data_IF_464530057471
#
_entry.id   IF_464530057471
#
_cell.length_a   1.000
_cell.length_b   1.000
_cell.length_c   1.000
_cell.angle_alpha   90.00
_cell.angle_beta   90.00
_cell.angle_gamma   90.00
#
_symmetry.space_group_name_H-M   'P 1'
#
loop_
_entity.id
_entity.type
_entity.pdbx_description
1 polymer ?
#
# COMPACT_ATOMS: atom_id res chain seq x y z
N UNK A 1 -35.09 0.74 15.16
CA UNK A 1 -33.50 0.27 13.95
C UNK A 1 -32.54 0.40 15.29
N UNK A 2 -31.86 -0.31 15.81
CA UNK A 2 -30.95 -0.63 16.60
C UNK A 2 -29.73 -0.03 16.02
N UNK A 3 -28.57 0.55 15.37
CA UNK A 3 -27.57 1.00 14.97
C UNK A 3 -26.58 -0.04 15.48
N UNK A 4 -26.34 -1.15 15.00
CA UNK A 4 -25.15 -2.30 15.23
C UNK A 4 -23.87 -1.71 15.19
N UNK A 5 -23.56 -2.15 16.87
CA UNK A 5 -22.03 -2.01 17.12
C UNK A 5 -21.27 -2.13 15.69
N UNK A 6 -19.87 -1.44 16.06
CA UNK A 6 -18.85 -1.93 14.45
C UNK A 6 -18.20 -3.29 15.26
N UNK A 7 -18.02 -3.60 14.28
CA UNK A 7 -17.65 -5.11 14.03
C UNK A 7 -15.74 -4.91 15.23
N UNK A 8 -15.38 -5.86 16.36
CA UNK A 8 -14.55 -5.59 17.21
C UNK A 8 -13.14 -5.64 16.14
N UNK A 9 -12.75 -5.65 15.21
CA UNK A 9 -11.45 -5.88 14.05
C UNK A 9 -11.43 -4.22 13.44
N UNK A 10 -12.32 -3.66 13.54
CA UNK A 10 -12.75 -2.66 12.96
C UNK A 10 -12.50 -1.49 14.52
N UNK A 11 -12.99 -1.78 15.63
CA UNK A 11 -12.85 -1.23 16.88
C UNK A 11 -11.30 -1.22 17.74
N UNK A 12 -10.12 -2.30 17.18
CA UNK A 12 -9.03 -2.61 17.44
C UNK A 12 -7.80 -1.66 16.17
N UNK A 13 -8.89 -1.01 15.43
CA UNK A 13 -7.40 0.08 14.66
C UNK A 13 -7.37 1.67 14.98
N UNK A 14 -6.29 1.95 15.44
CA UNK A 14 -5.92 2.99 15.10
C UNK A 14 -5.85 4.11 13.72
N UNK A 15 -6.72 5.41 14.32
CA UNK A 15 -6.31 6.22 13.29
C UNK A 15 -5.18 6.61 12.68
N UNK A 16 -5.10 6.34 11.43
CA UNK A 16 -3.48 6.62 10.47
C UNK A 16 -3.30 8.24 10.65
N UNK A 17 -2.04 8.50 11.34
CA UNK A 17 -1.34 9.55 11.69
C UNK A 17 -0.90 10.24 10.71
N UNK A 18 -0.71 9.17 9.14
CA UNK A 18 -0.36 10.32 8.01
C UNK A 18 -1.83 10.83 7.67
N UNK A 19 -3.29 10.57 7.61
CA UNK A 19 -3.95 11.40 6.96
C UNK A 19 -3.85 12.25 8.43
N UNK A 20 -4.06 11.58 9.35
CA UNK A 20 -4.11 13.19 10.57
C UNK A 20 -3.42 14.21 10.24
N UNK A 21 -2.58 14.07 10.16
CA UNK A 21 -1.46 14.92 9.60
C UNK A 21 -1.94 15.89 8.30
N UNK A 22 -2.03 15.25 7.28
CA UNK A 22 -2.70 15.46 6.09
C UNK A 22 -4.09 16.12 6.02
N UNK A 23 -5.07 15.99 6.91
CA UNK A 23 -6.09 16.82 7.19
C UNK A 23 -6.00 18.14 7.98
N UNK A 24 -5.31 18.19 8.73
CA UNK A 24 -4.21 19.26 9.33
C UNK A 24 -3.89 20.34 8.27
N UNK A 25 -2.81 19.90 7.95
CA UNK A 25 -2.15 20.14 6.56
C UNK A 25 -3.22 21.50 5.80
N UNK A 26 -4.07 20.31 5.29
CA UNK A 26 -5.43 21.07 4.63
C UNK A 26 -6.25 22.36 5.54
N UNK A 27 -6.69 21.59 6.31
CA UNK A 27 -6.79 23.22 7.13
C UNK A 27 -6.06 23.90 7.65
N UNK A 28 -4.72 24.08 7.86
CA UNK A 28 -4.55 25.27 7.81
C UNK A 28 -4.49 26.27 6.68
N UNK A 29 -3.99 25.57 5.14
CA UNK A 29 -4.11 26.22 4.56
C UNK A 29 -5.36 26.67 3.81
N UNK A 30 -6.50 26.01 4.35
CA UNK A 30 -7.65 26.43 4.10
C UNK A 30 -8.03 27.93 4.68
N UNK A 31 -8.02 27.88 6.36
CA UNK A 31 -7.28 29.40 6.81
C UNK A 31 -6.37 30.50 6.04
N UNK A 32 -5.81 30.25 5.30
CA UNK A 32 -4.80 31.27 4.85
C UNK A 32 -3.16 30.98 5.28
N UNK A 33 -3.22 29.89 5.99
CA UNK A 33 -1.47 29.76 6.91
C UNK A 33 -0.49 29.38 5.68
N UNK A 34 0.48 30.47 5.52
CA UNK A 34 1.76 29.20 4.65
C UNK A 34 2.21 28.27 5.50
N UNK A 35 1.85 26.95 4.63
CA UNK A 35 2.18 25.49 5.28
C UNK A 35 3.17 24.97 4.30
N UNK A 36 4.40 24.64 4.53
CA UNK A 36 4.89 23.54 3.94
C UNK A 36 4.76 22.32 4.87
N UNK A 37 4.56 21.47 3.53
CA UNK A 37 3.88 19.87 4.09
C UNK A 37 5.40 18.87 3.66
N UNK A 38 5.40 18.35 4.87
CA UNK A 38 6.61 17.25 4.46
C UNK A 38 6.19 16.09 5.08
N UNK A 39 4.73 15.70 5.25
CA UNK A 39 4.38 14.35 5.83
C UNK A 39 3.50 13.87 4.93
N UNK A 40 3.51 14.30 3.80
CA UNK A 40 2.74 13.61 2.39
C UNK A 40 3.86 12.76 1.62
N UNK A 41 3.88 11.30 1.10
CA UNK A 41 4.55 10.38 0.16
C UNK A 41 4.30 10.57 -1.11
N UNK A 42 3.53 11.59 -1.29
CA UNK A 42 3.15 12.11 -2.91
C UNK A 42 4.20 12.68 -3.29
N UNK A 43 4.67 12.11 -5.10
CA UNK A 43 5.44 13.02 -5.51
C UNK A 43 4.15 14.47 -6.01
N UNK A 44 5.86 15.45 -6.11
CA UNK A 44 4.88 17.01 -6.96
C UNK A 44 4.96 16.73 -8.21
N UNK A 45 5.65 15.44 -8.82
CA UNK A 45 5.31 15.85 -10.30
C UNK A 45 4.56 15.26 -10.75
N UNK A 46 3.46 15.65 -11.94
CA UNK A 46 3.02 14.77 -12.53
C UNK A 46 2.86 13.57 -13.23
N UNK A 47 2.09 12.80 -13.24
CA UNK A 47 1.77 11.50 -13.98
C UNK A 47 2.38 12.12 -15.53
N UNK A 48 3.85 10.87 -16.20
CA UNK A 48 4.48 11.33 -17.54
C UNK A 48 2.99 11.22 -18.13
N UNK A 49 3.28 12.17 -19.22
CA UNK A 49 2.28 12.16 -20.66
C UNK A 49 2.02 11.07 -21.48
N UNK A 50 3.02 10.40 -21.78
CA UNK A 50 2.51 8.93 -22.42
C UNK A 50 1.86 7.58 -22.02
N UNK A 51 1.85 8.06 -20.13
CA UNK A 51 1.11 7.18 -19.14
C UNK A 51 -0.42 7.48 -19.54
N UNK A 52 -0.39 9.20 -19.35
CA UNK A 52 -1.96 9.95 -19.00
C UNK A 52 -2.33 9.69 -20.96
N UNK A 53 -1.77 9.54 -21.76
CA UNK A 53 -2.25 9.21 -23.27
C UNK A 53 -2.89 8.52 -23.05
N UNK A 54 -1.97 7.13 -22.79
CA UNK A 54 -2.28 5.40 -22.75
C UNK A 54 -3.61 5.17 -22.34
N UNK A 55 -4.36 5.96 -20.76
CA UNK A 55 -4.89 6.12 -20.46
C UNK A 55 -6.12 6.70 -20.80
N UNK A 56 -6.20 7.46 -21.41
CA UNK A 56 -7.02 8.27 -22.64
C UNK A 56 -7.29 7.54 -23.51
N UNK A 57 -6.91 7.43 -24.25
CA UNK A 57 -6.54 6.09 -25.10
C UNK A 57 -7.43 4.99 -25.09
N UNK A 58 -7.64 4.00 -23.50
CA UNK A 58 -7.91 3.26 -23.32
C UNK A 58 -9.83 3.56 -23.40
N UNK A 59 -9.78 4.27 -22.59
CA UNK A 59 -11.31 4.66 -22.28
C UNK A 59 -11.71 5.45 -23.56
N UNK A 60 -11.01 5.90 -24.63
CA UNK A 60 -11.46 6.29 -25.74
C UNK A 60 -12.17 5.28 -26.79
N UNK A 61 -11.10 4.08 -27.06
CA UNK A 61 -10.83 2.69 -27.20
C UNK A 61 -12.53 2.24 -26.67
N UNK A 62 -13.24 2.34 -25.34
CA UNK A 62 -14.16 1.64 -24.84
C UNK A 62 -13.46 0.48 -23.91
N UNK A 63 -12.32 0.92 -22.95
CA UNK A 63 -11.37 -0.41 -22.61
C UNK A 63 -11.95 -0.02 -20.89
N UNK A 64 -13.13 -0.57 -20.48
CA UNK A 64 -14.07 0.20 -20.01
C UNK A 64 -15.06 -1.00 -19.15
N UNK A 65 -14.59 -2.14 -19.22
CA UNK A 65 -15.57 -3.38 -18.76
C UNK A 65 -14.41 -4.45 -17.96
N UNK A 66 -14.96 -5.40 -17.71
CA UNK A 66 -14.31 -6.53 -16.51
C UNK A 66 -13.12 -6.64 -17.18
N UNK A 67 -11.57 -6.43 -16.47
CA UNK A 67 -10.45 -7.41 -17.18
C UNK A 67 -10.80 -8.80 -15.87
N UNK A 68 -9.93 -9.80 -16.88
CA UNK A 68 -9.57 -10.87 -15.84
C UNK A 68 -9.38 -10.69 -14.45
N UNK A 69 -9.53 -11.21 -13.61
CA UNK A 69 -9.86 -10.88 -12.29
C UNK A 69 -8.02 -10.65 -11.19
N UNK A 70 -7.05 -11.30 -12.35
CA UNK A 70 -5.99 -11.37 -12.21
C UNK A 70 -5.13 -10.12 -12.81
N UNK A 71 -5.30 -8.83 -13.55
CA UNK A 71 -4.98 -8.61 -14.30
C UNK A 71 -4.82 -8.68 -16.09
N UNK A 72 -4.80 -8.08 -16.96
CA UNK A 72 -4.63 -8.18 -18.48
C UNK A 72 -3.35 -8.79 -18.67
N UNK A 73 -3.73 -9.80 -19.71
CA UNK A 73 -2.38 -10.36 -20.11
C UNK A 73 -0.93 -9.72 -20.39
N UNK A 74 -2.07 -8.44 -21.07
CA UNK A 74 -0.71 -7.72 -21.11
C UNK A 74 0.33 -6.78 -20.11
N UNK A 75 -0.91 -6.28 -19.04
CA UNK A 75 0.55 -6.33 -17.86
C UNK A 75 0.82 -6.84 -17.22
N UNK A 76 0.39 -8.35 -17.09
CA UNK A 76 1.13 -9.41 -16.37
C UNK A 76 2.70 -9.84 -17.36
N UNK A 77 2.69 -10.26 -18.56
CA UNK A 77 3.84 -9.59 -18.81
C UNK A 77 4.65 -8.43 -18.93
N UNK A 78 4.37 -7.47 -18.96
CA UNK A 78 5.06 -5.88 -18.66
C UNK A 78 5.19 -6.43 -17.35
N UNK A 79 4.75 -6.47 -16.25
CA UNK A 79 5.35 -6.92 -14.87
C UNK A 79 6.47 -7.76 -14.49
N UNK A 80 6.25 -9.28 -15.17
CA UNK A 80 7.39 -10.49 -15.39
C UNK A 80 8.69 -9.64 -16.25
N UNK A 81 8.40 -8.97 -17.54
CA UNK A 81 9.49 -8.37 -18.07
C UNK A 81 10.37 -7.57 -17.25
N UNK A 82 9.78 -6.40 -16.21
CA UNK A 82 10.04 -5.32 -15.83
C UNK A 82 10.96 -6.46 -14.43
N UNK A 83 10.62 -7.16 -13.76
CA UNK A 83 11.35 -8.02 -12.84
C UNK A 83 12.81 -8.85 -13.50
N UNK A 84 12.25 -9.43 -14.71
CA UNK A 84 13.52 -10.05 -15.75
C UNK A 84 14.96 -9.14 -15.76
N UNK A 85 14.54 -8.03 -16.32
CA UNK A 85 15.44 -6.99 -17.06
C UNK A 85 15.60 -6.20 -15.62
N UNK A 86 14.99 -5.64 -14.36
CA UNK A 86 15.77 -4.76 -13.26
C UNK A 86 16.47 -6.18 -12.52
N UNK A 87 15.68 -6.90 -11.90
CA UNK A 87 16.11 -7.77 -10.77
C UNK A 87 16.73 -8.84 -11.36
N UNK A 88 16.47 -9.71 -12.88
CA UNK A 88 17.05 -11.06 -13.08
C UNK A 88 16.27 -11.85 -12.42
N UNK A 89 14.80 -11.78 -12.37
CA UNK A 89 14.22 -12.64 -11.37
C UNK A 89 13.10 -13.52 -12.65
N UNK A 90 13.30 -14.48 -12.96
CA UNK A 90 12.69 -15.54 -13.61
C UNK A 90 11.14 -15.94 -13.18
N UNK A 91 9.71 -15.14 -13.40
CA UNK A 91 8.64 -14.90 -13.29
C UNK A 91 7.90 -15.82 -14.22
N UNK A 92 6.70 -16.25 -13.60
CA UNK A 92 5.70 -16.91 -14.92
C UNK A 92 4.59 -16.21 -14.52
N UNK A 93 3.74 -15.35 -15.13
CA UNK A 93 2.66 -14.11 -15.46
C UNK A 93 1.81 -14.55 -15.07
N UNK A 94 0.99 -16.03 -15.25
CA UNK A 94 -0.48 -16.38 -14.62
C UNK A 94 0.16 -17.45 -13.47
N UNK A 95 1.15 -17.68 -12.90
CA UNK A 95 1.51 -18.07 -11.34
C UNK A 95 2.00 -17.40 -10.47
N UNK A 96 3.00 -16.47 -10.84
CA UNK A 96 3.59 -15.20 -10.05
C UNK A 96 3.09 -13.89 -9.98
N UNK A 97 1.88 -13.49 -10.64
CA UNK A 97 1.24 -12.01 -10.85
C UNK A 97 0.26 -12.13 -10.51
N UNK A 98 -0.10 -11.11 -9.82
CA UNK A 98 -1.50 -11.00 -9.60
C UNK A 98 -1.53 -9.24 -9.35
N UNK A 99 -2.33 -8.67 -10.40
CA UNK A 99 -2.68 -7.23 -10.27
C UNK A 99 -3.98 -6.48 -9.75
N UNK A 100 -3.74 -5.30 -8.45
CA UNK A 100 -4.06 -5.05 -7.51
C UNK A 100 -4.15 -3.73 -7.82
N UNK A 101 -5.52 -2.96 -7.22
CA UNK A 101 -5.67 -1.74 -6.90
C UNK A 101 -4.65 -0.94 -5.59
N UNK A 102 -3.52 -0.45 -6.08
CA UNK A 102 -2.24 -0.14 -5.37
C UNK A 102 -1.46 -1.11 -4.52
N UNK A 103 0.07 -0.98 -4.28
CA UNK A 103 0.62 -1.65 -3.14
C UNK A 103 -0.43 -2.05 -1.98
N UNK A 104 -0.93 -1.34 -1.15
CA UNK A 104 -1.58 -0.97 0.16
C UNK A 104 -2.72 -2.08 -0.13
N UNK A 105 -3.46 -2.55 -1.45
CA UNK A 105 -4.39 -3.53 -1.53
C UNK A 105 -3.73 -4.92 -1.34
N UNK A 106 -2.79 -5.02 -2.38
CA UNK A 106 -1.70 -6.36 -2.25
C UNK A 106 -1.55 -6.63 -1.04
N UNK A 107 -0.57 -5.94 -0.48
CA UNK A 107 -0.02 -6.24 1.03
C UNK A 107 -1.44 -6.43 2.13
N UNK A 108 -2.29 -6.18 1.69
CA UNK A 108 -3.96 -6.29 2.83
C UNK A 108 -4.52 -7.56 2.30
N UNK A 109 -4.45 -7.82 0.99
CA UNK A 109 -5.16 -9.57 0.71
C UNK A 109 -4.08 -10.28 0.91
N UNK A 110 -2.37 -10.12 0.74
CA UNK A 110 -1.87 -11.31 1.30
C UNK A 110 -1.94 -11.48 2.59
N UNK A 111 -1.80 -10.55 3.47
CA UNK A 111 -1.96 -10.67 4.96
C UNK A 111 -3.19 -11.37 5.59
N UNK A 112 -4.42 -10.85 4.41
CA UNK A 112 -5.86 -11.50 4.38
C UNK A 112 -5.78 -13.21 4.06
N UNK A 113 -4.84 -13.66 3.39
CA UNK A 113 -4.47 -14.75 2.80
C UNK A 113 -3.63 -15.49 3.72
N UNK A 114 -3.00 -15.05 4.13
CA UNK A 114 -1.44 -16.05 4.58
C UNK A 114 -1.90 -16.48 6.42
N UNK A 115 -2.68 -15.08 6.56
CA UNK A 115 -2.91 -15.58 8.10
C UNK A 115 -3.91 -15.70 9.20
N UNK A 116 -3.89 -17.10 10.26
CA UNK A 116 -5.08 -17.18 10.47
C UNK A 116 -4.84 -16.52 11.99
N UNK A 117 -6.33 -16.47 12.74
CA UNK A 117 -6.67 -16.46 14.14
C UNK A 117 -5.36 -16.88 15.26
N UNK A 118 -4.38 -16.33 15.81
CA UNK A 118 -3.23 -16.53 16.40
C UNK A 118 -2.16 -16.55 15.65
N UNK A 119 -1.50 -16.32 14.53
CA UNK A 119 -0.40 -16.65 13.88
C UNK A 119 0.14 -15.22 14.02
N UNK A 120 2.00 -15.48 14.15
CA UNK A 120 2.49 -13.98 14.35
C UNK A 120 3.25 -12.94 12.97
N UNK A 121 2.87 -12.10 13.10
CA UNK A 121 3.82 -11.21 12.12
C UNK A 121 4.85 -10.34 13.01
N UNK A 122 6.16 -10.67 12.03
CA UNK A 122 7.07 -9.74 12.68
C UNK A 122 6.89 -8.67 11.80
N UNK A 123 6.88 -7.02 12.08
CA UNK A 123 7.06 -5.99 11.77
C UNK A 123 8.08 -5.40 12.46
N UNK A 124 9.15 -4.87 11.35
CA UNK A 124 10.32 -4.14 11.63
C UNK A 124 10.08 -2.72 12.15
N UNK A 125 10.89 -2.16 13.42
CA UNK A 125 10.34 -0.45 13.51
C UNK A 125 11.78 0.53 13.24
N UNK A 126 11.51 1.16 12.73
CA UNK A 126 10.25 2.18 12.11
C UNK A 126 10.11 1.32 11.03
N UNK A 127 7.93 2.02 10.74
CA UNK A 127 7.64 0.58 9.50
C UNK A 127 6.54 1.65 9.44
N UNK A 128 6.07 1.16 7.94
CA UNK A 128 4.85 2.12 7.74
C UNK A 128 3.41 1.97 8.24
N UNK A 129 3.10 3.07 8.59
CA UNK A 129 1.58 3.10 9.51
C UNK A 129 0.57 2.18 9.05
N UNK A 130 0.79 1.33 8.10
CA UNK A 130 -0.70 0.69 7.72
C UNK A 130 -0.47 -0.78 8.16
N UNK A 131 0.90 -1.22 7.93
CA UNK A 131 0.99 -2.74 8.44
C UNK A 131 0.77 -3.24 9.48
N UNK A 132 0.38 -2.31 10.63
CA UNK A 132 0.05 -3.43 12.07
C UNK A 132 -1.49 -2.81 11.57
N UNK A 133 -2.14 -2.04 11.14
CA UNK A 133 -3.70 -1.81 10.63
C UNK A 133 -4.02 -2.79 9.95
N UNK A 134 -3.16 -3.42 8.77
CA UNK A 134 -3.62 -4.55 8.03
C UNK A 134 -3.44 -6.11 8.91
N UNK A 135 -2.23 -6.02 9.60
CA UNK A 135 -2.40 -6.96 11.02
C UNK A 135 -3.50 -7.15 11.47
N UNK A 136 -4.06 -6.54 12.25
CA UNK A 136 -5.24 -6.21 13.36
C UNK A 136 -6.16 -6.76 12.28
N UNK A 137 -6.61 -6.81 11.20
CA UNK A 137 -7.61 -6.87 10.56
C UNK A 137 -7.51 -8.07 10.58
N UNK A 138 -6.80 -8.66 10.55
CA UNK A 138 -6.72 -10.30 10.00
C UNK A 138 -6.94 -11.50 11.17
N UNK A 139 -6.63 -10.44 12.56
CA UNK A 139 -7.19 -11.05 13.34
C UNK A 139 -5.59 -11.85 14.48
N UNK A 140 -4.14 -11.46 13.73
CA UNK A 140 -3.23 -12.45 14.91
C UNK A 140 -2.43 -11.40 15.69
N UNK A 141 -2.08 -12.28 16.53
CA UNK A 141 -0.92 -11.94 17.92
C UNK A 141 -0.04 -11.24 17.48
N UNK A 142 0.09 -9.91 17.90
CA UNK A 142 0.94 -9.61 17.42
C UNK A 142 2.72 -9.51 18.28
N UNK A 143 3.91 -9.87 17.59
CA UNK A 143 5.00 -10.13 18.12
C UNK A 143 5.83 -8.46 17.66
N UNK A 144 6.72 -8.12 18.76
CA UNK A 144 7.52 -6.81 18.73
C UNK A 144 8.93 -7.21 18.73
N UNK A 145 9.52 -7.40 17.16
CA UNK A 145 11.11 -7.47 16.98
C UNK A 145 11.71 -5.93 17.38
N UNK A 146 12.75 -5.63 18.13
CA UNK A 146 13.03 -4.54 18.26
C UNK A 146 14.44 -4.89 17.65
N UNK A 147 14.87 -4.00 16.99
CA UNK A 147 16.27 -3.96 15.98
C UNK A 147 17.61 -3.33 17.04
N UNK A 148 17.96 -4.68 17.92
CA UNK A 148 18.94 -4.04 18.20
C UNK A 148 20.03 -4.84 17.43
N UNK A 149 20.83 -3.68 16.39
CA UNK A 149 22.23 -3.70 15.47
C UNK A 149 21.64 -2.98 14.85
N UNK A 150 22.36 -1.61 14.43
CA UNK A 150 23.00 -1.09 13.75
C UNK A 150 23.36 0.48 13.73
N UNK A 151 23.88 0.65 14.50
CA UNK A 151 25.07 2.21 14.91
C UNK A 151 25.84 1.92 16.04
N UNK A 152 26.99 1.62 14.94
CA UNK A 152 28.35 1.55 15.81
C UNK A 152 28.63 2.80 15.23
N UNK A 153 28.67 3.97 16.06
CA UNK A 153 29.67 5.11 15.51
C UNK A 153 31.18 4.31 15.47
N UNK A 154 31.97 4.71 14.17
CA UNK A 154 33.39 4.56 14.42
C UNK A 154 33.07 6.54 14.49
N UNK A 155 33.79 6.40 15.50
CA UNK A 155 34.54 7.44 16.06
C UNK A 155 36.27 7.33 15.27
N UNK A 156 36.46 7.82 14.42
CA UNK A 156 37.82 8.27 13.99
C UNK A 156 38.30 10.15 14.95
#
# INVERSE_FOLDING_TARGET
MRIRALSKRVESLQLSETYAILDRVRSLREQGDDVVDLGGGEPDFRTPDHVAHAAIEALSEGDTHYTPSRGTKALLQAVVHKYQVEQALSLIADKNVIITPSAKHALFITMMTLLDDGDEIIIPTPSWVSYKAMAAMATPTWCRSTASHGRSHRSN
#
